data_IF_306855002978
#
_entry.id   IF_306855002978
#
_cell.length_a   1.000
_cell.length_b   1.000
_cell.length_c   1.000
_cell.angle_alpha   90.00
_cell.angle_beta   90.00
_cell.angle_gamma   90.00
#
_symmetry.space_group_name_H-M   'P 1'
#
loop_
_entity.id
_entity.type
_entity.pdbx_description
1 polymer ?
#
# COMPACT_ATOMS: atom_id res chain seq x y z
N UNK A 1 10.66 -62.24 -39.53
CA UNK A 1 9.47 -61.74 -39.74
C UNK A 1 10.15 -60.50 -40.55
N UNK A 2 10.14 -60.71 -41.87
CA UNK A 2 11.03 -59.19 -43.01
C UNK A 2 9.83 -58.17 -43.20
N UNK A 3 9.44 -57.22 -43.15
CA UNK A 3 8.74 -55.96 -43.12
C UNK A 3 9.45 -55.99 -44.67
N UNK A 4 8.50 -55.71 -45.26
CA UNK A 4 8.26 -55.46 -47.06
C UNK A 4 8.24 -53.92 -46.79
N UNK A 5 9.45 -53.33 -47.07
CA UNK A 5 9.86 -51.79 -47.05
C UNK A 5 8.97 -51.32 -48.06
N UNK A 6 8.35 -51.95 -49.00
CA UNK A 6 7.28 -51.30 -50.05
C UNK A 6 6.02 -50.40 -49.53
N UNK A 7 5.77 -51.38 -48.48
CA UNK A 7 4.18 -51.57 -47.99
C UNK A 7 4.56 -50.43 -46.90
N UNK A 8 5.41 -50.17 -45.82
CA UNK A 8 5.75 -48.89 -45.02
C UNK A 8 5.74 -47.69 -45.98
N UNK A 9 6.59 -47.76 -47.27
CA UNK A 9 7.23 -46.47 -47.84
C UNK A 9 5.37 -45.81 -48.51
N UNK A 10 4.85 -46.70 -48.66
CA UNK A 10 3.01 -46.46 -49.17
C UNK A 10 2.50 -45.82 -48.04
N UNK A 11 3.14 -46.17 -47.09
CA UNK A 11 1.93 -45.93 -45.35
C UNK A 11 2.90 -44.55 -45.01
N UNK A 12 3.95 -44.78 -45.50
CA UNK A 12 4.57 -43.06 -44.86
C UNK A 12 4.29 -41.93 -46.08
N UNK A 13 3.87 -42.36 -47.69
CA UNK A 13 3.50 -41.13 -48.51
C UNK A 13 2.36 -40.74 -47.87
N UNK A 14 1.41 -41.77 -47.44
CA UNK A 14 0.32 -41.32 -47.53
C UNK A 14 -0.11 -40.55 -46.42
N UNK A 15 0.53 -41.11 -45.24
CA UNK A 15 0.61 -39.73 -44.00
C UNK A 15 0.90 -38.60 -44.11
N UNK A 16 2.60 -38.34 -44.77
CA UNK A 16 2.84 -37.10 -45.43
C UNK A 16 1.47 -36.11 -46.31
N UNK A 17 0.75 -36.93 -47.23
CA UNK A 17 -0.16 -35.91 -47.95
C UNK A 17 -1.33 -35.68 -47.25
N UNK A 18 -1.94 -36.61 -46.14
CA UNK A 18 -2.85 -36.24 -45.61
C UNK A 18 -2.18 -34.95 -44.22
N UNK A 19 -1.28 -35.22 -44.20
CA UNK A 19 -0.91 -33.99 -43.26
C UNK A 19 -0.63 -32.54 -43.55
N UNK A 20 -0.07 -32.89 -44.92
CA UNK A 20 0.37 -31.15 -45.70
C UNK A 20 -0.54 -30.88 -46.23
N UNK A 21 -1.82 -31.67 -46.66
CA UNK A 21 -3.47 -31.23 -46.95
C UNK A 21 -4.07 -30.72 -45.84
N UNK A 22 -4.14 -31.11 -44.43
CA UNK A 22 -4.36 -30.41 -43.40
C UNK A 22 -3.71 -29.14 -42.95
N UNK A 23 -2.41 -28.79 -43.16
CA UNK A 23 -1.26 -27.55 -42.94
C UNK A 23 -2.02 -26.64 -43.79
N UNK A 24 -2.37 -27.11 -45.14
CA UNK A 24 -2.94 -25.88 -46.22
C UNK A 24 -4.39 -25.85 -45.94
N UNK A 25 -5.20 -26.43 -45.49
CA UNK A 25 -6.75 -26.14 -45.16
C UNK A 25 -6.45 -25.14 -43.38
N UNK A 26 -5.85 -25.46 -42.85
CA UNK A 26 -5.37 -24.90 -41.58
C UNK A 26 -4.88 -23.30 -42.26
N UNK A 27 -4.13 -23.31 -42.50
CA UNK A 27 -3.51 -21.78 -42.95
C UNK A 27 -4.62 -21.04 -43.64
N UNK A 28 -5.49 -21.98 -44.92
CA UNK A 28 -6.79 -20.94 -45.64
C UNK A 28 -7.14 -20.57 -44.65
N UNK A 29 -8.17 -21.46 -43.42
CA UNK A 29 -8.95 -21.55 -42.05
C UNK A 29 -8.32 -19.45 -41.32
N UNK A 30 -6.90 -19.88 -41.56
CA UNK A 30 -6.15 -18.17 -40.19
C UNK A 30 -6.74 -17.51 -41.55
N UNK A 31 -6.30 -17.70 -42.64
CA UNK A 31 -6.15 -16.63 -43.66
C UNK A 31 -8.00 -15.79 -43.83
N UNK A 32 -9.02 -16.44 -43.60
CA UNK A 32 -10.76 -16.05 -44.06
C UNK A 32 -10.88 -16.06 -42.32
N UNK A 33 -10.46 -16.33 -40.88
CA UNK A 33 -10.87 -16.31 -40.23
C UNK A 33 -10.41 -14.51 -39.77
N UNK A 34 -9.80 -13.89 -39.84
CA UNK A 34 -9.09 -13.06 -39.93
C UNK A 34 -8.79 -11.68 -40.17
N UNK A 35 -9.68 -11.25 -40.85
CA UNK A 35 -10.45 -9.86 -41.24
C UNK A 35 -11.69 -9.06 -41.08
N UNK A 36 -12.54 -10.19 -41.68
CA UNK A 36 -13.94 -9.62 -42.42
C UNK A 36 -15.03 -9.90 -41.16
N UNK A 37 -15.13 -10.81 -40.04
CA UNK A 37 -16.70 -11.22 -39.93
C UNK A 37 -16.84 -10.37 -38.38
N UNK A 38 -15.76 -9.64 -37.04
CA UNK A 38 -16.37 -9.20 -36.02
C UNK A 38 -16.38 -7.61 -36.30
N UNK A 39 -15.67 -7.73 -37.24
CA UNK A 39 -15.71 -5.64 -37.42
C UNK A 39 -16.58 -5.25 -38.04
N UNK A 40 -16.88 -5.50 -39.36
CA UNK A 40 -17.43 -5.12 -40.33
C UNK A 40 -19.30 -4.97 -39.89
N UNK A 41 -19.68 -6.16 -39.55
CA UNK A 41 -21.31 -6.74 -39.56
C UNK A 41 -22.01 -5.65 -38.20
N UNK A 42 -20.77 -5.20 -37.43
CA UNK A 42 -21.58 -3.79 -36.29
C UNK A 42 -21.53 -2.21 -36.38
N UNK A 43 -20.91 -1.98 -37.82
CA UNK A 43 -20.31 -0.71 -38.14
C UNK A 43 -21.43 -0.65 -39.12
N UNK A 44 -22.01 -1.07 -39.68
CA UNK A 44 -22.97 -0.61 -41.29
C UNK A 44 -24.60 -0.10 -40.33
N UNK A 45 -24.37 -0.02 -39.04
CA UNK A 45 -25.92 0.88 -38.57
C UNK A 45 -25.27 2.60 -38.87
N UNK A 46 -26.36 3.33 -38.74
CA UNK A 46 -26.09 4.60 -39.17
C UNK A 46 -25.69 5.39 -37.86
N UNK A 47 -24.69 4.83 -37.49
CA UNK A 47 -24.23 5.93 -36.30
C UNK A 47 -22.74 6.80 -37.25
N UNK A 48 -23.58 8.22 -37.18
CA UNK A 48 -22.69 9.20 -37.28
C UNK A 48 -21.90 9.11 -36.40
N UNK A 49 -20.93 8.47 -36.05
CA UNK A 49 -19.66 8.76 -35.03
C UNK A 49 -19.49 10.24 -35.48
N UNK A 50 -19.83 11.03 -35.09
CA UNK A 50 -19.58 12.59 -34.90
C UNK A 50 -17.58 12.33 -33.87
N UNK A 51 -16.85 12.45 -34.32
CA UNK A 51 -15.70 12.67 -34.04
C UNK A 51 -15.90 13.79 -32.66
N UNK A 52 -16.06 13.38 -31.52
CA UNK A 52 -16.15 14.43 -30.62
C UNK A 52 -14.86 15.53 -30.81
N UNK A 53 -14.89 16.46 -30.65
CA UNK A 53 -13.39 17.56 -30.63
C UNK A 53 -12.77 16.92 -29.58
N UNK A 54 -11.44 17.47 -29.21
CA UNK A 54 -10.55 17.51 -28.03
C UNK A 54 -11.27 18.28 -27.26
N UNK A 55 -11.57 19.23 -27.67
CA UNK A 55 -12.35 20.23 -26.56
C UNK A 55 -13.63 20.14 -26.17
N UNK A 56 -14.46 18.83 -26.39
CA UNK A 56 -15.46 18.30 -25.90
C UNK A 56 -15.00 17.09 -25.01
N UNK A 57 -14.18 16.58 -25.23
CA UNK A 57 -13.56 15.52 -23.93
C UNK A 57 -12.18 16.02 -22.97
N UNK A 58 -11.61 17.28 -23.36
CA UNK A 58 -10.72 17.79 -22.32
C UNK A 58 -11.21 19.04 -21.78
N UNK A 59 -11.22 19.29 -20.21
CA UNK A 59 -11.16 20.73 -20.09
C UNK A 59 -10.20 21.53 -20.23
N UNK A 60 -8.81 20.77 -19.95
CA UNK A 60 -7.69 21.55 -20.31
C UNK A 60 -6.68 20.26 -20.86
N UNK A 61 -5.77 21.08 -20.97
CA UNK A 61 -4.51 20.62 -21.63
C UNK A 61 -3.34 21.02 -21.15
N UNK A 62 -2.20 20.88 -20.80
CA UNK A 62 -1.27 21.87 -20.29
C UNK A 62 0.20 20.66 -20.05
N UNK A 63 1.12 21.30 -20.69
CA UNK A 63 2.62 21.16 -20.34
C UNK A 63 2.95 21.98 -19.08
N UNK A 64 4.17 21.52 -18.21
CA UNK A 64 4.50 22.03 -17.19
C UNK A 64 5.96 22.08 -17.33
N UNK A 65 6.64 22.98 -17.68
CA UNK A 65 7.70 22.90 -17.27
C UNK A 65 8.41 23.26 -15.92
N UNK A 66 9.79 23.06 -15.82
CA UNK A 66 10.91 22.95 -14.73
C UNK A 66 10.73 23.95 -13.84
N UNK A 67 10.23 25.18 -14.48
CA UNK A 67 10.00 26.51 -13.85
C UNK A 67 8.37 27.07 -13.32
N UNK A 68 7.62 25.64 -13.46
CA UNK A 68 6.13 25.64 -13.31
C UNK A 68 5.48 26.68 -13.94
N UNK A 69 5.87 26.86 -15.13
CA UNK A 69 5.33 27.48 -16.39
C UNK A 69 4.16 26.61 -17.11
N UNK A 70 3.58 26.92 -17.33
CA UNK A 70 1.99 25.96 -17.62
C UNK A 70 2.03 26.53 -19.17
N UNK A 71 1.39 25.78 -20.15
CA UNK A 71 1.72 25.66 -21.48
C UNK A 71 0.37 25.03 -21.89
N UNK A 72 -0.78 25.69 -22.33
CA UNK A 72 -1.92 25.45 -22.60
C UNK A 72 -1.95 24.64 -23.99
N UNK A 73 -2.27 23.91 -24.17
CA UNK A 73 -2.28 22.76 -25.58
C UNK A 73 -3.51 22.95 -26.20
N UNK A 74 -4.68 23.32 -25.91
CA UNK A 74 -5.84 22.98 -26.75
C UNK A 74 -6.14 24.68 -27.53
N UNK A 75 -5.76 26.05 -26.19
CA UNK A 75 -5.82 26.95 -26.81
C UNK A 75 -4.73 27.93 -27.41
N UNK A 76 -3.03 27.72 -26.88
CA UNK A 76 -2.03 27.86 -27.01
C UNK A 76 -1.46 28.04 -28.58
N UNK A 77 -0.43 28.26 -28.27
CA UNK A 77 0.44 28.35 -30.20
C UNK A 77 0.60 26.72 -30.44
N UNK A 78 0.62 26.14 -31.10
CA UNK A 78 0.87 25.12 -31.63
C UNK A 78 1.80 24.68 -32.09
N UNK A 79 3.13 26.01 -32.36
CA UNK A 79 4.45 25.92 -32.94
C UNK A 79 5.17 26.38 -32.00
N UNK A 80 4.76 26.43 -30.96
CA UNK A 80 5.74 26.71 -29.57
C UNK A 80 6.52 25.86 -29.52
N UNK A 81 7.74 25.39 -29.05
CA UNK A 81 8.60 24.49 -28.72
C UNK A 81 8.54 25.01 -26.83
N UNK A 82 8.38 23.51 -26.13
CA UNK A 82 8.43 24.03 -25.01
C UNK A 82 9.82 23.36 -24.32
N UNK A 83 10.49 23.83 -23.58
CA UNK A 83 11.89 23.60 -23.10
C UNK A 83 11.56 22.85 -21.95
N UNK A 84 12.50 21.55 -21.26
CA UNK A 84 12.73 21.34 -20.18
C UNK A 84 11.36 21.08 -19.49
N UNK A 85 10.13 19.93 -20.31
CA UNK A 85 9.38 19.85 -19.86
C UNK A 85 9.06 18.63 -18.57
N UNK A 86 8.52 18.40 -17.61
CA UNK A 86 8.11 17.61 -16.45
C UNK A 86 7.47 16.96 -16.28
N UNK A 87 5.90 17.54 -16.68
CA UNK A 87 5.09 16.86 -17.04
C UNK A 87 3.72 17.39 -17.85
N UNK A 88 2.77 16.23 -18.23
CA UNK A 88 1.99 16.84 -19.02
C UNK A 88 0.46 17.03 -17.69
N UNK A 89 -0.10 17.91 -17.53
CA UNK A 89 -1.21 17.86 -17.06
C UNK A 89 -2.56 17.91 -17.81
N UNK A 90 -3.53 17.02 -17.59
CA UNK A 90 -4.70 17.02 -18.09
C UNK A 90 -5.82 16.83 -17.47
N UNK A 91 -7.11 17.35 -17.60
CA UNK A 91 -8.35 17.40 -17.27
C UNK A 91 -9.45 17.27 -17.87
N UNK A 92 -10.22 16.44 -17.22
CA UNK A 92 -11.49 15.75 -18.12
C UNK A 92 -12.44 17.12 -17.87
N UNK A 93 -13.36 16.86 -19.51
CA UNK A 93 -14.51 17.61 -19.05
C UNK A 93 -15.84 17.23 -18.55
N UNK A 94 -16.20 16.30 -18.96
CA UNK A 94 -17.44 15.65 -18.59
C UNK A 94 -17.21 14.16 -17.83
N UNK A 95 -18.47 13.63 -17.45
CA UNK A 95 -18.82 12.33 -16.41
C UNK A 95 -18.13 11.51 -17.22
N UNK A 96 -17.84 11.10 -17.76
CA UNK A 96 -17.04 9.87 -18.98
C UNK A 96 -15.47 9.92 -18.77
N UNK A 97 -14.91 8.92 -18.26
CA UNK A 97 -13.48 8.76 -18.19
C UNK A 97 -12.99 8.35 -19.20
N UNK A 98 -11.36 8.93 -19.57
CA UNK A 98 -10.99 8.96 -20.73
C UNK A 98 -9.91 8.62 -20.26
N UNK A 99 -8.91 7.15 -21.18
CA UNK A 99 -7.25 6.94 -21.01
C UNK A 99 -6.75 7.71 -22.40
N UNK A 100 -5.81 8.43 -21.76
CA UNK A 100 -5.42 9.03 -22.85
C UNK A 100 -3.62 8.69 -23.63
N UNK A 101 -3.07 8.43 -24.03
CA UNK A 101 -1.80 7.43 -24.66
C UNK A 101 -0.79 8.65 -25.28
N UNK A 102 0.20 8.28 -24.90
CA UNK A 102 1.42 9.34 -26.05
C UNK A 102 2.41 8.51 -26.58
N UNK A 103 2.66 9.35 -27.45
CA UNK A 103 3.57 8.78 -28.52
C UNK A 103 4.00 9.81 -28.74
N UNK A 104 5.77 9.23 -27.82
CA UNK A 104 7.25 9.65 -28.45
C UNK A 104 7.66 10.04 -29.70
N UNK A 105 8.46 11.06 -30.43
CA UNK A 105 9.42 11.09 -31.86
C UNK A 105 9.82 12.15 -31.39
N UNK A 106 11.36 10.87 -32.46
CA UNK A 106 12.83 11.84 -33.10
C UNK A 106 13.47 11.59 -31.46
N UNK A 107 14.65 12.21 -30.98
CA UNK A 107 15.47 12.23 -30.22
C UNK A 107 15.15 11.59 -28.94
N UNK A 108 14.05 12.45 -28.64
CA UNK A 108 13.77 12.44 -27.12
C UNK A 108 13.27 11.26 -26.83
N UNK A 109 13.04 10.23 -27.98
CA UNK A 109 12.51 9.20 -27.09
C UNK A 109 13.92 8.34 -27.14
N UNK A 110 14.93 8.40 -26.69
CA UNK A 110 16.36 7.67 -26.40
C UNK A 110 16.51 8.11 -24.83
N UNK A 111 15.69 9.37 -24.46
CA UNK A 111 15.66 9.99 -23.25
C UNK A 111 14.53 9.49 -22.24
N UNK A 112 13.49 9.43 -23.12
CA UNK A 112 12.04 8.94 -22.41
C UNK A 112 11.97 7.99 -23.06
N UNK A 113 12.11 6.53 -22.22
CA UNK A 113 11.65 4.47 -23.22
C UNK A 113 10.20 5.33 -22.89
N UNK A 114 8.98 5.30 -22.11
CA UNK A 114 8.03 5.71 -22.38
C UNK A 114 7.00 6.47 -21.30
N UNK A 115 5.73 7.32 -22.02
CA UNK A 115 4.97 7.94 -21.50
C UNK A 115 3.81 7.26 -20.69
N UNK A 116 3.59 6.59 -19.31
CA UNK A 116 2.32 5.88 -19.12
C UNK A 116 0.98 6.32 -19.67
N UNK A 117 0.10 5.83 -19.79
CA UNK A 117 -0.80 6.32 -20.11
C UNK A 117 -1.87 6.47 -18.94
N UNK A 118 -2.33 7.58 -19.60
CA UNK A 118 -3.23 8.21 -18.01
C UNK A 118 -4.64 8.11 -18.28
N UNK A 119 -5.31 7.62 -17.09
CA UNK A 119 -6.46 7.21 -16.98
C UNK A 119 -7.32 8.66 -16.12
N UNK A 120 -7.74 9.75 -17.11
CA UNK A 120 -8.78 11.00 -16.28
C UNK A 120 -9.97 10.75 -16.12
N UNK A 121 -10.32 10.56 -14.90
CA UNK A 121 -11.77 10.47 -14.52
C UNK A 121 -12.40 11.74 -14.28
N UNK A 122 -13.54 12.08 -13.83
CA UNK A 122 -14.69 13.02 -13.90
C UNK A 122 -14.17 14.59 -13.48
N UNK A 123 -13.87 15.14 -13.94
CA UNK A 123 -13.18 16.55 -13.75
C UNK A 123 -12.19 16.32 -12.93
N UNK A 124 -11.23 15.14 -12.90
CA UNK A 124 -9.94 14.57 -12.09
C UNK A 124 -8.92 15.65 -13.33
N UNK A 125 -7.72 15.77 -12.50
CA UNK A 125 -6.97 16.91 -12.61
C UNK A 125 -5.54 15.90 -12.95
N UNK A 126 -4.99 15.37 -13.30
CA UNK A 126 -4.18 13.91 -13.90
C UNK A 126 -2.95 14.37 -14.42
N UNK A 127 -1.65 14.35 -13.56
CA UNK A 127 -0.43 14.21 -14.10
C UNK A 127 0.38 12.81 -14.78
N UNK A 128 0.90 13.39 -16.24
CA UNK A 128 1.58 12.27 -17.00
C UNK A 128 2.96 13.04 -16.92
N UNK A 129 4.16 12.09 -15.69
CA UNK A 129 5.24 12.81 -15.90
C UNK A 129 6.08 11.74 -16.89
N UNK A 130 7.21 13.06 -17.21
CA UNK A 130 7.92 12.89 -18.38
C UNK A 130 9.36 11.88 -17.67
N UNK A 131 9.22 10.56 -17.51
CA UNK A 131 10.01 9.87 -16.70
C UNK A 131 11.46 9.82 -17.51
N UNK A 132 12.56 10.80 -17.27
CA UNK A 132 13.63 10.79 -17.80
C UNK A 132 14.65 9.63 -17.35
N UNK A 133 15.21 8.42 -18.25
CA UNK A 133 16.40 7.68 -17.89
C UNK A 133 17.12 7.45 -18.93
N UNK A 134 18.38 7.75 -18.35
CA UNK A 134 19.43 7.81 -19.46
C UNK A 134 20.20 6.61 -19.05
N UNK A 135 20.21 5.78 -20.56
CA UNK A 135 21.30 5.02 -20.28
C UNK A 135 22.92 4.89 -20.42
N UNK A 136 23.64 4.73 -19.72
CA UNK A 136 25.28 5.06 -19.20
C UNK A 136 26.04 5.14 -20.00
N UNK A 137 25.66 5.15 -21.54
CA UNK A 137 26.23 5.27 -22.61
C UNK A 137 25.88 6.49 -23.21
N UNK A 138 24.49 6.89 -22.96
CA UNK A 138 23.98 8.22 -23.37
C UNK A 138 24.33 9.11 -22.13
N UNK A 139 24.12 8.77 -20.84
CA UNK A 139 24.79 9.84 -19.98
C UNK A 139 26.35 9.77 -19.90
N UNK A 140 27.09 8.91 -20.27
CA UNK A 140 28.50 10.02 -20.84
C UNK A 140 29.03 10.85 -21.81
N UNK A 141 28.20 10.39 -23.21
CA UNK A 141 27.73 11.13 -24.47
C UNK A 141 27.32 12.74 -24.08
N UNK A 142 26.32 12.84 -23.38
CA UNK A 142 25.73 14.22 -22.74
C UNK A 142 26.76 15.10 -21.72
N UNK A 143 27.42 14.19 -20.52
CA UNK A 143 28.03 14.74 -20.28
C UNK A 143 29.55 15.00 -21.12
N UNK A 144 30.03 14.32 -21.62
CA UNK A 144 31.36 14.81 -22.76
C UNK A 144 31.03 16.11 -23.50
N UNK A 145 29.97 15.61 -23.92
CA UNK A 145 29.58 17.41 -24.51
C UNK A 145 29.34 18.40 -24.24
N UNK A 146 28.80 18.55 -23.17
CA UNK A 146 28.12 19.90 -22.12
C UNK A 146 29.98 20.05 -21.61
N UNK A 147 30.95 19.22 -21.41
CA UNK A 147 32.19 19.62 -21.02
C UNK A 147 33.30 20.15 -22.10
N UNK A 148 32.61 19.74 -23.42
CA UNK A 148 33.51 20.33 -24.75
C UNK A 148 32.83 21.69 -25.26
N UNK A 149 31.47 21.81 -24.56
CA UNK A 149 30.92 22.98 -24.77
C UNK A 149 31.13 24.32 -23.77
N UNK A 150 32.39 24.90 -23.94
CA UNK A 150 32.55 25.60 -22.90
C UNK A 150 32.08 27.08 -23.17
N UNK A 151 30.55 26.89 -22.32
CA UNK A 151 30.34 28.48 -22.20
C UNK A 151 28.86 28.31 -22.54
N UNK A 152 28.42 27.35 -23.47
CA UNK A 152 26.97 27.44 -24.53
C UNK A 152 26.05 26.31 -23.86
N UNK A 153 26.10 26.52 -23.05
CA UNK A 153 25.35 25.04 -22.07
C UNK A 153 23.77 24.82 -22.86
N UNK A 154 23.25 25.32 -23.35
CA UNK A 154 21.63 26.10 -23.68
C UNK A 154 21.89 26.10 -25.29
N UNK A 155 22.39 25.80 -26.26
CA UNK A 155 22.54 26.26 -27.66
C UNK A 155 21.78 25.35 -28.57
N UNK A 156 22.07 23.94 -28.18
CA UNK A 156 21.67 22.93 -29.00
C UNK A 156 20.68 22.02 -27.91
N UNK A 157 19.38 21.89 -27.64
CA UNK A 157 18.65 21.97 -26.97
C UNK A 157 18.28 20.00 -27.83
N UNK A 158 18.00 18.68 -27.21
CA UNK A 158 17.53 17.97 -27.64
C UNK A 158 15.68 17.81 -27.80
N UNK A 159 15.94 18.32 -29.43
CA UNK A 159 14.10 18.54 -29.84
C UNK A 159 13.81 16.75 -30.16
N UNK A 160 12.33 17.31 -30.21
CA UNK A 160 11.56 16.13 -30.54
C UNK A 160 9.79 16.29 -30.42
N UNK A 161 9.20 15.32 -30.41
CA UNK A 161 7.50 15.61 -30.17
C UNK A 161 6.86 14.82 -29.26
N UNK A 162 6.03 14.93 -28.72
CA UNK A 162 4.99 13.99 -27.80
C UNK A 162 3.45 14.19 -28.77
N UNK A 163 2.97 13.17 -28.80
CA UNK A 163 1.70 13.20 -29.75
C UNK A 163 0.72 12.73 -28.35
N UNK A 164 0.17 13.84 -28.03
CA UNK A 164 -0.87 12.66 -27.37
C UNK A 164 -2.57 12.26 -28.11
N UNK A 165 -2.91 11.16 -28.10
CA UNK A 165 -3.46 10.23 -28.57
C UNK A 165 -5.08 9.90 -27.80
N UNK A 166 -6.18 10.00 -27.83
CA UNK A 166 -7.61 9.24 -27.38
C UNK A 166 -8.24 8.52 -28.42
N UNK A 167 -8.32 7.13 -28.26
CA UNK A 167 -9.50 6.70 -29.38
C UNK A 167 -8.95 6.80 -30.48
N UNK A 168 -7.92 6.30 -31.00
CA UNK A 168 -7.30 6.69 -32.83
C UNK A 168 -7.90 7.49 -33.31
N UNK A 169 -8.45 8.51 -33.14
CA UNK A 169 -9.08 9.77 -33.97
C UNK A 169 -9.32 10.75 -33.24
N UNK A 170 -10.05 10.94 -31.70
CA UNK A 170 -10.70 12.23 -31.29
C UNK A 170 -9.21 13.05 -30.78
N UNK A 171 -8.27 12.51 -29.87
CA UNK A 171 -7.33 13.59 -30.07
C UNK A 171 -5.98 13.19 -30.44
N UNK A 172 -5.33 13.99 -31.13
CA UNK A 172 -4.71 13.58 -32.34
C UNK A 172 -3.41 15.08 -32.21
N UNK A 173 -3.18 15.52 -30.87
CA UNK A 173 -2.10 16.55 -30.96
C UNK A 173 -0.68 16.35 -30.94
N UNK A 174 0.23 16.98 -31.44
CA UNK A 174 1.45 16.95 -31.51
C UNK A 174 2.15 17.88 -31.16
N UNK A 175 2.75 17.96 -29.96
CA UNK A 175 3.35 18.99 -29.37
C UNK A 175 4.85 19.35 -29.52
N UNK A 176 5.72 20.22 -29.93
CA UNK A 176 7.24 20.40 -30.08
C UNK A 176 7.58 20.42 -28.60
N UNK A 177 8.63 19.72 -28.21
CA UNK A 177 9.27 19.89 -26.83
C UNK A 177 11.09 19.74 -26.86
N UNK A 178 11.50 20.24 -26.14
CA UNK A 178 13.06 19.65 -25.92
C UNK A 178 13.91 20.09 -24.61
N UNK A 179 14.70 19.44 -24.37
CA UNK A 179 15.64 19.39 -23.57
C UNK A 179 16.81 19.89 -23.46
N UNK A 180 17.16 20.72 -22.22
CA UNK A 180 18.80 20.75 -22.04
C UNK A 180 19.60 19.60 -21.87
N UNK A 181 20.60 19.38 -22.21
CA UNK A 181 21.50 18.21 -21.42
C UNK A 181 22.04 18.21 -20.22
N UNK A 182 21.96 19.70 -19.46
CA UNK A 182 21.90 20.01 -17.93
C UNK A 182 20.80 19.64 -17.26
N UNK A 183 19.67 19.80 -18.16
CA UNK A 183 18.25 19.36 -17.15
C UNK A 183 18.04 17.89 -17.01
N UNK A 184 18.42 17.40 -18.55
CA UNK A 184 18.42 15.54 -18.55
C UNK A 184 19.36 14.89 -17.54
N UNK A 185 20.89 15.42 -17.50
CA UNK A 185 21.66 15.07 -16.16
C UNK A 185 21.40 15.12 -14.67
N UNK A 186 20.50 16.71 -14.67
CA UNK A 186 19.89 16.51 -13.37
C UNK A 186 19.26 15.62 -12.82
N UNK A 187 18.08 15.30 -13.95
CA UNK A 187 17.45 14.44 -13.66
C UNK A 187 17.53 13.29 -13.70
N UNK A 188 18.19 12.61 -14.23
CA UNK A 188 18.91 11.53 -14.17
C UNK A 188 19.62 11.13 -12.56
N UNK A 189 20.53 12.40 -12.13
CA UNK A 189 20.97 12.05 -11.43
C UNK A 189 20.05 12.23 -9.94
N UNK A 190 18.81 12.86 -9.70
CA UNK A 190 18.00 12.99 -8.90
C UNK A 190 17.33 11.52 -8.88
N UNK A 191 17.15 10.98 -9.94
CA UNK A 191 16.66 9.85 -9.78
C UNK A 191 17.65 8.66 -9.08
N UNK A 192 19.27 9.07 -9.55
CA UNK A 192 19.53 7.88 -8.72
C UNK A 192 19.74 8.05 -6.92
N UNK A 193 19.88 9.39 -6.80
CA UNK A 193 19.72 9.74 -5.09
C UNK A 193 18.32 9.36 -4.48
N UNK A 194 16.97 9.41 -5.64
CA UNK A 194 16.24 9.19 -4.87
C UNK A 194 16.02 7.44 -4.43
N UNK A 195 16.80 6.55 -5.56
CA UNK A 195 17.06 5.13 -4.90
C UNK A 195 17.90 5.00 -3.77
N UNK A 196 19.00 5.75 -3.88
CA UNK A 196 19.97 5.60 -2.62
C UNK A 196 19.41 6.23 -1.27
N UNK A 197 18.48 7.18 -1.40
CA UNK A 197 17.77 7.44 0.12
C UNK A 197 16.59 6.33 0.36
N UNK A 198 16.14 5.70 -1.14
CA UNK A 198 15.46 4.50 -0.48
C UNK A 198 16.34 3.14 0.18
N UNK A 199 16.88 2.76 -0.72
CA UNK A 199 17.52 1.73 -0.58
C UNK A 199 18.46 2.16 1.12
N UNK A 200 18.36 2.84 1.82
CA UNK A 200 19.16 3.38 2.87
C UNK A 200 17.74 3.45 4.18
N UNK A 201 16.60 3.71 3.28
CA UNK A 201 15.30 3.40 4.13
C UNK A 201 14.73 1.53 4.28
N UNK A 202 15.08 1.19 3.05
CA UNK A 202 14.87 -0.21 3.23
C UNK A 202 15.70 -1.18 4.51
N UNK A 203 17.67 -0.51 3.89
CA UNK A 203 18.37 -0.68 5.62
C UNK A 203 17.61 -0.55 6.41
N UNK A 204 17.27 0.49 6.96
CA UNK A 204 16.90 0.82 8.61
C UNK A 204 15.93 -0.14 8.77
N UNK A 205 14.85 -0.16 7.83
CA UNK A 205 13.44 -0.81 8.24
C UNK A 205 14.05 -2.26 8.70
N UNK A 206 14.97 -2.85 7.73
CA UNK A 206 15.84 -4.36 8.04
C UNK A 206 16.39 -4.18 9.45
N UNK A 207 17.15 -3.77 9.69
CA UNK A 207 17.85 -3.88 10.99
C UNK A 207 16.44 -3.43 12.19
N UNK A 208 15.98 -2.98 11.85
CA UNK A 208 14.31 -2.53 13.13
C UNK A 208 13.61 -3.86 12.79
N UNK A 209 13.09 -4.52 12.05
CA UNK A 209 12.80 -5.74 11.81
C UNK A 209 13.23 -6.95 12.55
N UNK A 210 14.59 -6.99 12.28
CA UNK A 210 15.84 -7.89 12.72
C UNK A 210 15.65 -8.13 14.33
N UNK A 211 15.64 -6.83 14.79
CA UNK A 211 15.68 -6.51 16.40
C UNK A 211 14.24 -6.73 16.86
N UNK A 212 13.22 -7.00 15.98
CA UNK A 212 12.09 -6.97 16.52
C UNK A 212 11.98 -8.22 16.62
N UNK A 213 12.38 -9.30 15.64
CA UNK A 213 11.84 -10.62 15.58
C UNK A 213 13.19 -11.43 17.23
N UNK A 214 14.23 -10.52 17.00
CA UNK A 214 15.15 -11.22 18.27
C UNK A 214 14.17 -11.01 19.28
N UNK A 215 13.80 -9.46 19.88
CA UNK A 215 12.94 -9.33 21.06
C UNK A 215 11.79 -9.96 20.83
N UNK A 216 11.00 -10.93 19.72
CA UNK A 216 10.20 -11.63 19.70
C UNK A 216 10.58 -12.83 20.30
N UNK A 217 11.63 -13.60 19.82
CA UNK A 217 11.89 -14.85 20.12
C UNK A 217 12.75 -15.10 21.80
N UNK A 218 13.22 -13.75 22.28
CA UNK A 218 13.08 -13.79 23.41
C UNK A 218 11.54 -14.11 24.53
N UNK A 219 10.56 -12.83 23.86
CA UNK A 219 9.23 -13.51 24.66
C UNK A 219 9.06 -15.07 24.40
N UNK A 220 8.65 -15.52 23.50
CA UNK A 220 9.01 -17.15 23.61
C UNK A 220 9.25 -17.61 24.43
N UNK A 221 11.13 -17.34 24.69
CA UNK A 221 11.83 -18.32 25.26
C UNK A 221 10.99 -17.82 26.98
N UNK A 222 10.77 -16.48 27.22
CA UNK A 222 9.81 -16.10 28.48
C UNK A 222 8.87 -16.71 28.69
N UNK A 223 7.48 -17.16 27.94
CA UNK A 223 6.88 -17.46 27.85
C UNK A 223 6.74 -18.99 28.11
N UNK A 224 7.84 -19.69 27.59
CA UNK A 224 8.05 -21.07 27.97
C UNK A 224 8.25 -21.36 29.33
N UNK A 225 9.10 -20.59 29.84
CA UNK A 225 9.31 -20.36 30.99
C UNK A 225 8.27 -20.76 32.26
N UNK A 226 7.31 -19.34 32.21
CA UNK A 226 6.20 -18.95 32.60
C UNK A 226 5.23 -20.63 32.66
N UNK A 227 5.31 -21.00 31.20
CA UNK A 227 4.04 -22.26 30.78
C UNK A 227 4.93 -23.37 32.18
N UNK A 228 6.28 -23.66 31.85
CA UNK A 228 6.65 -24.38 32.75
C UNK A 228 6.61 -24.16 34.38
N UNK A 229 6.90 -22.91 34.92
CA UNK A 229 6.38 -22.46 36.41
C UNK A 229 5.12 -22.45 36.77
N UNK A 230 4.19 -22.40 35.77
CA UNK A 230 2.68 -22.70 35.92
C UNK A 230 2.55 -24.13 36.23
N UNK A 231 2.80 -25.15 35.40
CA UNK A 231 2.37 -26.87 34.88
C UNK A 231 3.02 -26.85 36.71
N UNK A 232 4.70 -26.51 37.01
CA UNK A 232 4.88 -26.87 38.53
C UNK A 232 3.96 -26.74 39.49
N UNK A 233 3.77 -25.20 39.64
CA UNK A 233 2.61 -24.77 40.60
C UNK A 233 1.44 -25.60 40.78
N UNK A 234 0.65 -25.77 39.42
CA UNK A 234 -0.44 -26.64 39.36
C UNK A 234 -0.38 -28.07 40.46
N UNK A 235 0.93 -28.88 39.81
CA UNK A 235 1.55 -30.03 40.79
C UNK A 235 1.53 -29.73 42.50
N UNK A 236 1.95 -28.77 42.66
CA UNK A 236 1.92 -28.04 44.17
C UNK A 236 0.78 -28.08 44.82
N UNK A 237 -0.04 -27.37 44.33
CA UNK A 237 -1.88 -27.07 44.56
C UNK A 237 -2.25 -28.50 44.40
N UNK A 238 -2.13 -29.74 43.41
CA UNK A 238 -2.64 -31.06 43.45
C UNK A 238 -2.18 -31.41 45.17
N UNK A 239 -0.71 -31.36 45.30
CA UNK A 239 -0.04 -32.17 46.15
C UNK A 239 -0.96 -31.71 47.46
N UNK A 240 -1.14 -29.92 48.05
CA UNK A 240 -1.70 -29.63 48.83
C UNK A 240 -2.93 -30.16 49.30
N UNK A 241 -3.68 -29.95 48.07
CA UNK A 241 -5.10 -30.54 48.19
C UNK A 241 -5.13 -31.98 48.53
N UNK A 242 -4.73 -33.07 48.64
CA UNK A 242 -4.51 -34.36 48.71
C UNK A 242 -4.26 -34.16 50.08
N UNK A 243 -3.35 -33.31 50.65
CA UNK A 243 -3.02 -33.14 52.51
C UNK A 243 -4.09 -32.87 53.11
N UNK A 244 -4.79 -31.67 52.74
CA UNK A 244 -5.53 -31.29 52.99
C UNK A 244 -6.89 -31.97 53.49
N UNK A 245 -7.21 -33.06 51.94
CA UNK A 245 -8.30 -34.32 52.15
C UNK A 245 -8.09 -35.20 53.04
N UNK A 246 -6.52 -35.56 53.29
CA UNK A 246 -5.94 -36.96 54.30
C UNK A 246 -5.71 -36.16 56.02
N UNK A 247 -6.03 -34.60 55.66
CA UNK A 247 -6.13 -33.95 57.30
C UNK A 247 -7.93 -34.38 57.68
N UNK A 248 -8.66 -34.04 56.77
CA UNK A 248 -10.34 -33.56 56.99
C UNK A 248 -10.37 -35.55 57.21
N UNK A 249 -10.16 -36.40 56.77
CA UNK A 249 -10.69 -37.77 56.87
C UNK A 249 -10.01 -38.12 58.09
N UNK A 250 -8.82 -37.87 58.64
CA UNK A 250 -8.14 -38.20 59.74
C UNK A 250 -8.81 -37.32 61.18
N UNK A 251 -9.66 -35.86 60.85
CA UNK A 251 -10.73 -35.06 61.74
C UNK A 251 -11.59 -35.76 62.04
N UNK A 252 -12.35 -36.23 60.64
CA UNK A 252 -13.89 -37.15 60.89
C UNK A 252 -13.80 -38.42 62.02
N UNK A 253 -12.17 -39.28 61.66
CA UNK A 253 -11.94 -40.21 62.98
C UNK A 253 -11.87 -39.57 63.93
N UNK A 254 -11.19 -38.53 64.59
CA UNK A 254 -11.37 -38.53 65.89
C UNK A 254 -12.43 -38.05 66.48
N UNK A 255 -13.32 -37.22 65.43
CA UNK A 255 -14.45 -36.78 66.04
C UNK A 255 -15.74 -37.75 66.32
N UNK A 256 -15.71 -39.08 65.29
CA UNK A 256 -16.29 -40.09 65.55
C UNK A 256 -15.69 -40.71 66.83
N UNK A 257 -14.50 -40.70 67.13
CA UNK A 257 -13.86 -41.48 68.69
C UNK A 257 -14.21 -40.83 69.54
N UNK A 258 -14.65 -39.55 69.86
CA UNK A 258 -14.54 -38.92 70.72
C UNK A 258 -15.97 -38.85 71.00
N UNK A 259 -17.25 -39.22 70.21
CA UNK A 259 -18.77 -39.30 70.25
C UNK A 259 -18.86 -40.53 71.02
N UNK A 260 -18.12 -41.50 70.41
CA UNK A 260 -18.66 -43.12 71.12
C UNK A 260 -17.91 -43.19 72.50
N UNK A 261 -16.80 -42.31 73.17
CA UNK A 261 -16.22 -42.12 74.51
C UNK A 261 -17.28 -41.29 75.12
N UNK A 262 -17.80 -40.27 74.28
CA UNK A 262 -19.04 -39.30 75.28
C UNK A 262 -20.09 -40.41 75.67
N UNK A 263 -20.50 -41.46 74.51
CA UNK A 263 -21.61 -41.68 74.46
C UNK A 263 -21.16 -42.92 75.92
N UNK A 264 -20.04 -43.54 75.74
CA UNK A 264 -19.79 -44.96 76.93
C UNK A 264 -19.87 -44.20 77.73
N UNK A 265 -19.27 -42.77 78.13
CA UNK A 265 -19.36 -42.29 79.67
C UNK A 265 -20.74 -41.90 79.92
N UNK A 266 -21.90 -41.12 79.54
CA UNK A 266 -22.97 -41.48 79.74
C UNK A 266 -23.45 -42.44 80.23
N UNK A 267 -23.50 -43.82 79.34
CA UNK A 267 -24.08 -45.18 80.03
C UNK A 267 -23.22 -45.53 81.27
N UNK A 268 -22.20 -45.12 81.63
CA UNK A 268 -21.43 -45.05 82.94
C UNK A 268 -22.14 -44.18 83.91
N UNK A 269 -22.76 -43.43 83.88
CA UNK A 269 -23.57 -42.56 84.58
C UNK A 269 -24.66 -43.09 85.40
N UNK A 270 -25.57 -43.52 83.97
CA UNK A 270 -27.12 -44.02 84.17
C UNK A 270 -27.11 -45.15 84.54
N UNK A 271 -26.17 -46.06 85.10
CA UNK A 271 -26.13 -47.18 85.77
C UNK A 271 -25.81 -47.12 87.07
N UNK A 272 -25.31 -45.59 87.28
CA UNK A 272 -25.43 -45.12 88.96
C UNK A 272 -26.01 -44.10 89.53
N UNK A 273 -26.98 -43.71 88.53
CA UNK A 273 -28.20 -43.30 89.87
C UNK A 273 -29.50 -43.78 89.27
N UNK A 274 -29.97 -45.28 89.55
CA UNK A 274 -31.23 -45.27 90.29
C UNK A 274 -31.25 -45.13 91.34
N UNK A 275 -31.74 -43.67 91.86
CA UNK A 275 -32.59 -43.87 93.21
C UNK A 275 -32.61 -42.52 93.13
N UNK A 276 -34.15 -42.20 93.49
CA UNK A 276 -34.51 -40.73 93.76
C UNK A 276 -34.65 -39.92 92.03
N UNK A 277 -36.15 -39.45 91.35
CA UNK A 277 -37.40 -38.26 91.91
C UNK A 277 -36.59 -37.58 91.85
N UNK A 278 -37.32 -36.32 92.14
CA UNK A 278 -38.40 -35.38 91.10
C UNK A 278 -38.49 -34.31 90.84
N UNK A 279 -39.41 -33.94 90.14
CA UNK A 279 -39.76 -32.78 89.33
C UNK A 279 -39.52 -31.52 90.26
N UNK A 280 -38.65 -30.58 88.60
CA UNK A 280 -39.32 -29.30 88.55
C UNK A 280 -39.56 -28.87 87.36
N UNK A 281 -40.72 -27.46 88.20
CA UNK A 281 -41.39 -27.01 86.45
C UNK A 281 -40.29 -25.17 86.52
N UNK A 282 -40.96 -24.54 85.72
CA UNK A 282 -40.87 -23.40 85.25
C UNK A 282 -39.54 -22.71 84.62
N UNK A 283 -39.42 -21.68 83.84
CA UNK A 283 -39.51 -20.89 82.83
C UNK A 283 -39.48 -19.73 82.03
N UNK A 284 -39.78 -18.96 80.75
CA UNK A 284 -38.71 -18.37 80.24
C UNK A 284 -37.47 -17.52 80.14
N UNK A 285 -36.77 -16.91 79.12
CA UNK A 285 -37.40 -15.82 77.92
C UNK A 285 -36.40 -15.33 77.10
N UNK A 286 -36.41 -15.49 76.14
CA UNK A 286 -35.35 -14.75 75.27
C UNK A 286 -33.93 -14.66 75.01
N UNK A 287 -33.37 -14.42 73.79
CA UNK A 287 -32.85 -13.18 72.91
C UNK A 287 -32.39 -14.00 71.77
N UNK A 288 -33.19 -13.32 70.53
CA UNK A 288 -32.80 -13.18 69.34
C UNK A 288 -31.38 -12.44 69.02
N UNK A 289 -30.58 -13.35 67.92
CA UNK A 289 -30.21 -12.56 66.60
C UNK A 289 -30.61 -13.49 65.49
N UNK A 290 -31.19 -12.77 64.48
CA UNK A 290 -30.95 -13.12 63.31
C UNK A 290 -29.77 -12.20 62.46
N UNK A 291 -29.18 -12.89 61.99
CA UNK A 291 -28.43 -11.91 61.37
C UNK A 291 -27.99 -13.26 59.60
N UNK A 292 -28.94 -12.85 58.60
CA UNK A 292 -28.67 -13.22 57.22
C UNK A 292 -27.76 -12.63 56.84
N UNK A 293 -26.49 -12.88 56.30
CA UNK A 293 -25.90 -12.21 55.40
C UNK A 293 -25.60 -12.94 54.06
N UNK A 294 -26.33 -12.47 53.39
CA UNK A 294 -26.38 -12.68 51.66
C UNK A 294 -25.76 -11.56 51.75
N UNK A 295 -24.17 -11.67 50.90
CA UNK A 295 -23.68 -10.59 50.14
C UNK A 295 -23.31 -11.91 49.32
N UNK A 296 -23.52 -11.85 47.99
CA UNK A 296 -23.67 -10.90 46.91
C UNK A 296 -21.90 -10.54 46.43
N UNK A 297 -21.53 -11.51 45.74
CA UNK A 297 -20.68 -10.77 44.76
C UNK A 297 -21.12 -11.34 43.38
N UNK A 298 -21.81 -10.99 42.70
CA UNK A 298 -22.00 -10.93 41.44
C UNK A 298 -20.24 -9.95 40.48
N UNK A 299 -20.01 -11.09 39.33
CA UNK A 299 -19.04 -10.27 38.20
C UNK A 299 -18.31 -9.27 38.96
N UNK A 300 -17.08 -9.77 38.67
CA UNK A 300 -15.78 -8.95 38.32
C UNK A 300 -15.91 -9.39 36.62
N UNK A 301 -16.78 -8.74 35.96
CA UNK A 301 -16.10 -8.72 34.60
C UNK A 301 -15.08 -7.45 34.52
N UNK A 302 -13.80 -8.64 34.21
CA UNK A 302 -12.97 -8.36 33.11
C UNK A 302 -13.10 -7.40 32.46
N UNK A 303 -13.32 -6.03 32.46
CA UNK A 303 -13.22 -5.11 31.43
C UNK A 303 -11.81 -4.99 30.99
N UNK A 304 -11.78 -5.73 29.56
CA UNK A 304 -11.01 -5.51 28.43
C UNK A 304 -10.83 -4.19 28.59
N UNK A 305 -10.07 -3.09 29.38
CA UNK A 305 -9.50 -1.99 29.04
C UNK A 305 -8.42 -2.29 27.72
N UNK A 306 -9.11 -2.27 26.51
CA UNK A 306 -8.58 -1.86 25.29
C UNK A 306 -7.60 -0.34 26.00
N UNK A 307 -6.40 -0.43 26.36
CA UNK A 307 -5.62 0.11 26.64
C UNK A 307 -5.29 0.96 24.84
N UNK A 308 -6.26 1.58 24.29
CA UNK A 308 -6.51 2.30 22.96
C UNK A 308 -6.06 3.83 23.11
N UNK A 309 -5.11 4.14 24.30
CA UNK A 309 -4.37 5.45 23.95
C UNK A 309 -2.92 5.88 24.82
N UNK A 310 -1.95 5.28 24.04
CA UNK A 310 -0.49 5.56 23.60
C UNK A 310 -0.48 6.59 22.42
N UNK A 311 -1.18 7.70 22.59
CA UNK A 311 -0.99 8.49 21.14
C UNK A 311 0.90 8.79 21.66
N UNK A 312 1.73 7.57 20.50
CA UNK A 312 2.84 7.82 20.01
C UNK A 312 3.23 9.28 19.99
N UNK A 313 3.19 9.83 20.33
CA UNK A 313 4.42 11.36 20.77
C UNK A 313 5.01 11.33 19.08
N UNK A 314 4.27 12.06 17.69
CA UNK A 314 5.03 12.66 16.96
C UNK A 314 6.26 12.84 17.40
N UNK A 315 7.47 12.29 16.64
CA UNK A 315 8.89 12.73 16.84
C UNK A 315 8.50 14.27 16.63
N UNK A 316 8.63 15.25 17.37
CA UNK A 316 8.31 17.16 17.15
C UNK A 316 9.65 17.31 16.17
N UNK A 317 9.16 17.08 14.75
CA UNK A 317 9.71 17.65 14.06
C UNK A 317 10.57 19.56 14.79
N UNK A 318 11.77 19.47 14.85
CA UNK A 318 12.38 20.63 15.00
C UNK A 318 11.86 21.56 14.17
N UNK A 319 11.16 22.22 14.24
CA UNK A 319 11.12 23.30 13.31
C UNK A 319 12.31 24.39 13.45
N UNK A 320 13.39 24.00 12.86
CA UNK A 320 14.41 25.05 12.44
C UNK A 320 13.61 25.83 11.39
N UNK A 321 13.61 27.23 12.75
CA UNK A 321 13.21 28.52 12.93
C UNK A 321 14.37 28.78 11.31
N UNK A 322 14.31 28.90 10.05
CA UNK A 322 14.69 29.24 9.26
C UNK A 322 14.75 30.95 9.11
N UNK A 323 15.68 31.55 10.08
CA UNK A 323 15.74 32.97 10.39
C UNK A 323 16.00 33.07 8.83
N UNK A 324 15.18 33.77 8.29
CA UNK A 324 15.22 34.47 6.81
C UNK A 324 15.40 35.91 7.15
N UNK A 325 16.24 36.45 6.42
CA UNK A 325 16.47 37.85 6.46
C UNK A 325 15.93 38.43 5.95
N UNK A 326 14.69 39.54 6.82
CA UNK A 326 13.92 40.46 6.14
C UNK A 326 14.92 41.64 5.08
N UNK A 327 14.81 40.87 3.94
CA UNK A 327 14.89 42.11 3.06
C UNK A 327 13.98 42.99 2.57
N UNK A 328 14.04 44.51 2.95
CA UNK A 328 13.75 45.44 3.31
C UNK A 328 13.65 45.75 1.36
N UNK A 329 12.30 46.26 0.88
CA UNK A 329 12.71 46.37 -0.20
C UNK A 329 12.90 47.97 -0.95
N UNK A 330 13.97 47.83 -1.68
CA UNK A 330 14.75 48.67 -2.27
C UNK A 330 13.39 49.69 -2.96
N UNK A 331 13.32 50.45 -2.40
CA UNK A 331 12.66 52.08 -2.84
C UNK A 331 13.42 52.17 -3.94
N UNK A 332 13.26 52.05 -5.48
CA UNK A 332 14.15 52.61 -6.56
C UNK A 332 13.13 53.53 -7.06
N UNK A 333 13.42 54.76 -7.02
CA UNK A 333 12.82 56.08 -7.55
C UNK A 333 12.27 55.81 -8.93
N UNK A 334 10.40 56.16 -9.14
CA UNK A 334 9.81 56.35 -10.24
C UNK A 334 10.44 56.91 -11.34
N UNK A 335 11.54 56.67 -11.73
CA UNK A 335 12.45 57.73 -13.08
C UNK A 335 11.08 58.26 -14.14
N UNK A 336 9.88 59.10 -14.38
CA UNK A 336 9.10 59.08 -15.90
C UNK A 336 9.87 59.24 -16.55
N UNK A 337 9.53 58.53 -17.74
CA UNK A 337 10.25 59.02 -19.09
C UNK A 337 8.89 58.89 -20.01
N UNK A 338 7.46 59.25 -20.54
CA UNK A 338 7.15 59.80 -21.24
C UNK A 338 7.92 60.53 -22.71
N UNK A 339 8.11 59.62 -23.49
CA UNK A 339 8.45 59.89 -24.77
C UNK A 339 7.69 59.95 -25.34
N UNK A 340 6.97 61.15 -25.99
CA UNK A 340 5.74 61.11 -27.18
C UNK A 340 6.99 61.16 -28.73
N UNK A 341 6.50 60.50 -29.64
CA UNK A 341 6.59 59.99 -30.29
C UNK A 341 6.75 61.99 -31.45
N UNK A 342 7.94 62.86 -31.76
CA UNK A 342 7.76 63.60 -32.70
C UNK A 342 8.12 63.13 -33.65
N UNK A 343 6.58 62.94 -34.83
CA UNK A 343 6.89 62.89 -36.32
C UNK A 343 7.20 64.33 -36.85
N UNK A 344 7.91 64.11 -37.79
CA UNK A 344 8.08 64.66 -38.78
C UNK A 344 7.86 64.36 -40.02
N UNK A 345 7.20 65.22 -41.01
CA UNK A 345 6.81 64.78 -42.31
C UNK A 345 7.56 65.14 -43.32
#
# INVERSE_FOLDING_TARGET
MRIDKSKVLKAIKKIMTVTIAAIIVNAMMLITLDTYSWFVSYVQSNTIVRAAATDDILRKMEIVDEEDQHYDLINGNKNKTILNPEYILIQGKNDEAYTIYFELSDSIKEFIPHVNPLYVDNEGKEKAYLNISLNPKVYNELKQELESEKGERDKNPIKGTIKVKYLNSYINRTVNIAFTRDFLLSKDKESVNYYVDLENKIEAMQKKLEKLTEDNTKLIEINKGLEKDKSDLEKDVEKLENKIKDLKDKISDYYSKVKKLEEAKNDDVENKDITNTEDNEVVKDDQAVESESKDSNPIEEQKIEQDDNKQDEEPHAEKEEVNLPVEKPDEKPVESLIKLPTGDM
#
